data_IF_238713149594
#
_entry.id   IF_238713149594
#
_cell.length_a   1.000
_cell.length_b   1.000
_cell.length_c   1.000
_cell.angle_alpha   90.00
_cell.angle_beta   90.00
_cell.angle_gamma   90.00
#
_symmetry.space_group_name_H-M   'P 1'
#
loop_
_entity.id
_entity.type
_entity.pdbx_description
1 polymer ?
#
# COMPACT_ATOMS: atom_id res chain seq x y z
N UNK A 1 -10.02 -10.98 -26.84
CA UNK A 1 -10.04 -12.28 -25.75
C UNK A 1 -9.30 -11.27 -24.49
N UNK A 2 -9.63 -11.37 -23.16
CA UNK A 2 -8.95 -11.12 -22.22
C UNK A 2 -8.58 -12.39 -21.16
N UNK A 3 -7.32 -11.81 -20.58
CA UNK A 3 -6.93 -13.09 -19.87
C UNK A 3 -7.17 -12.99 -18.50
N UNK A 4 -8.19 -14.07 -17.86
CA UNK A 4 -9.10 -13.94 -16.84
C UNK A 4 -7.74 -13.75 -15.21
N UNK A 5 -6.36 -14.08 -15.62
CA UNK A 5 -5.67 -13.52 -14.66
C UNK A 5 -4.66 -12.13 -14.31
N UNK A 6 -5.75 -11.13 -15.49
CA UNK A 6 -4.98 -10.05 -15.55
C UNK A 6 -6.26 -9.13 -15.26
N UNK A 7 -5.66 -8.07 -14.24
CA UNK A 7 -6.94 -7.06 -14.16
C UNK A 7 -6.50 -6.04 -14.41
N UNK A 8 -7.62 -5.39 -15.74
CA UNK A 8 -7.17 -3.91 -16.57
C UNK A 8 -8.04 -3.13 -16.51
N UNK A 9 -9.14 -3.29 -15.02
CA UNK A 9 -9.46 -2.49 -15.03
C UNK A 9 -9.38 -1.36 -13.58
N UNK A 10 -9.12 0.05 -13.91
CA UNK A 10 -8.52 0.91 -13.34
C UNK A 10 -8.88 2.15 -13.50
N UNK A 11 -9.77 2.55 -12.35
CA UNK A 11 -10.62 3.68 -12.20
C UNK A 11 -10.44 4.59 -11.16
N UNK A 12 -10.91 6.21 -11.86
CA UNK A 12 -10.63 7.14 -10.44
C UNK A 12 -11.79 6.96 -9.82
N UNK A 13 -11.74 6.50 -8.64
CA UNK A 13 -13.06 6.79 -7.79
C UNK A 13 -13.24 8.01 -6.87
N UNK A 14 -14.17 8.12 -6.73
CA UNK A 14 -14.26 9.35 -5.17
C UNK A 14 -14.12 8.55 -4.35
N UNK A 15 -13.40 9.11 -3.01
CA UNK A 15 -12.91 8.58 -1.96
C UNK A 15 -13.57 7.79 -0.79
N UNK A 16 -14.93 8.71 -0.72
CA UNK A 16 -16.55 8.26 -0.58
C UNK A 16 -17.17 7.22 -0.64
N UNK A 17 -16.52 6.87 -2.39
CA UNK A 17 -17.26 6.00 -2.80
C UNK A 17 -16.78 4.37 -2.08
N UNK A 18 -15.95 4.48 -1.57
CA UNK A 18 -14.90 2.95 -1.11
C UNK A 18 -15.44 2.95 0.83
N UNK A 19 -15.63 1.64 1.14
CA UNK A 19 -16.04 0.95 1.77
C UNK A 19 -15.34 0.43 2.77
N UNK A 20 -14.44 0.89 4.09
CA UNK A 20 -13.72 -0.11 4.92
C UNK A 20 -14.06 -1.73 4.94
N UNK A 21 -13.87 -3.01 4.80
CA UNK A 21 -13.88 -3.85 4.97
C UNK A 21 -14.35 -4.38 6.47
N UNK A 22 -15.40 -4.68 7.43
CA UNK A 22 -15.45 -4.32 8.31
C UNK A 22 -14.73 -5.36 9.46
N UNK A 23 -14.29 -6.67 8.78
CA UNK A 23 -13.28 -7.90 9.20
C UNK A 23 -12.44 -7.71 8.71
N UNK A 24 -12.05 -6.63 8.38
CA UNK A 24 -10.26 -6.33 8.10
C UNK A 24 -9.51 -6.45 9.57
N UNK A 25 -8.46 -7.79 9.29
CA UNK A 25 -8.11 -8.17 10.33
C UNK A 25 -6.61 -7.55 10.79
N UNK A 26 -6.36 -6.45 9.16
CA UNK A 26 -4.74 -5.84 9.36
C UNK A 26 -5.44 -4.69 10.02
N UNK A 27 -4.29 -4.40 10.46
CA UNK A 27 -4.48 -2.87 11.61
C UNK A 27 -3.33 -1.70 11.06
N UNK A 28 -3.65 -0.56 11.06
CA UNK A 28 -2.35 0.83 10.64
C UNK A 28 -2.88 1.37 11.78
N UNK A 29 -1.42 1.90 12.12
CA UNK A 29 -1.45 2.84 13.26
C UNK A 29 -1.33 4.13 12.33
N UNK A 30 -1.81 5.36 13.38
CA UNK A 30 -1.38 6.84 13.24
C UNK A 30 -0.28 7.16 12.50
N UNK A 31 1.28 6.01 12.81
CA UNK A 31 2.36 6.67 11.99
C UNK A 31 3.06 5.63 10.99
N UNK A 32 1.78 4.67 10.61
CA UNK A 32 2.32 4.02 9.93
C UNK A 32 0.98 4.81 8.02
N UNK A 33 0.28 5.34 8.88
CA UNK A 33 -0.51 6.09 7.83
C UNK A 33 -0.06 7.39 7.04
N UNK A 34 0.80 7.82 8.30
CA UNK A 34 1.81 9.32 8.29
C UNK A 34 2.41 8.93 7.34
N UNK A 35 3.02 7.50 7.09
CA UNK A 35 4.44 7.15 6.46
C UNK A 35 3.88 6.99 5.00
N UNK A 36 2.56 6.57 5.36
CA UNK A 36 1.30 6.03 3.78
C UNK A 36 1.26 7.25 2.79
N UNK A 37 0.99 8.20 3.46
CA UNK A 37 0.83 9.63 2.76
C UNK A 37 2.20 10.32 2.77
N UNK A 38 3.12 10.38 3.29
CA UNK A 38 4.46 11.15 2.49
C UNK A 38 4.70 10.40 1.39
N UNK A 39 4.64 9.04 1.90
CA UNK A 39 5.18 8.51 0.48
C UNK A 39 4.37 8.60 -1.00
N UNK A 40 3.00 9.10 -0.57
CA UNK A 40 1.95 9.59 -2.01
C UNK A 40 2.54 10.96 -2.33
N UNK A 41 2.85 11.67 -1.35
CA UNK A 41 3.19 13.16 -1.66
C UNK A 41 4.24 12.98 -1.97
N UNK A 42 4.91 12.35 -2.16
CA UNK A 42 6.78 12.36 -2.13
C UNK A 42 6.84 12.07 -4.01
N UNK A 43 6.01 10.41 -3.92
CA UNK A 43 6.10 9.39 -5.24
C UNK A 43 4.49 9.85 -6.28
N UNK A 44 3.80 10.21 -5.59
CA UNK A 44 2.08 10.20 -6.41
C UNK A 44 1.51 9.19 -5.74
N UNK A 45 0.02 8.62 -6.07
CA UNK A 45 -0.28 7.69 -5.75
C UNK A 45 -0.47 6.29 -6.61
N UNK A 46 0.56 5.51 -6.56
CA UNK A 46 1.39 4.54 -7.53
C UNK A 46 0.68 3.50 -7.24
N UNK A 47 0.09 2.92 -6.43
CA UNK A 47 -0.24 1.82 -5.82
C UNK A 47 -1.43 2.31 -5.43
N UNK A 48 -2.78 1.75 -6.43
CA UNK A 48 -3.97 1.84 -6.50
C UNK A 48 -4.67 0.94 -5.12
N UNK A 49 -5.70 1.39 -4.94
CA UNK A 49 -6.47 0.62 -4.00
C UNK A 49 -7.33 -0.48 -4.41
N UNK A 50 -7.16 -1.68 -4.05
CA UNK A 50 -8.42 -2.88 -4.86
C UNK A 50 -9.91 -3.14 -4.26
N UNK A 51 -10.51 -3.15 -4.74
CA UNK A 51 -12.13 -3.03 -4.25
C UNK A 51 -12.75 -3.54 -5.74
N UNK A 52 -13.91 -4.25 -4.70
CA UNK A 52 -15.22 -4.36 -6.16
C UNK A 52 -15.84 -3.91 -6.25
N UNK A 53 -16.90 -3.84 -7.11
CA UNK A 53 -17.37 -3.23 -7.86
C UNK A 53 -18.90 -2.08 -6.63
N UNK A 54 -19.03 -3.33 -5.76
CA UNK A 54 -19.72 -2.50 -4.46
C UNK A 54 -19.36 -1.56 -3.60
N UNK A 55 -17.77 -1.17 -3.89
CA UNK A 55 -17.28 -0.17 -3.52
C UNK A 55 -15.93 -1.04 -1.91
N UNK A 56 -16.30 -2.08 -1.57
CA UNK A 56 -15.69 -3.15 -0.57
C UNK A 56 -14.14 -2.75 -1.00
N UNK A 57 -13.46 -2.29 -0.03
CA UNK A 57 -12.37 -2.78 -0.06
C UNK A 57 -11.51 -4.00 -0.33
N UNK A 58 -10.71 -4.58 -0.69
CA UNK A 58 -10.15 -5.63 -0.98
C UNK A 58 -8.81 -5.34 -0.49
N UNK A 59 -7.82 -4.61 -0.78
CA UNK A 59 -6.59 -4.28 -0.37
C UNK A 59 -6.40 -2.67 -0.35
N UNK A 60 -5.79 -2.30 0.75
CA UNK A 60 -5.37 -0.88 0.29
C UNK A 60 -6.18 0.26 1.47
N UNK A 61 -6.57 -0.45 2.53
CA UNK A 61 -7.23 0.35 4.14
C UNK A 61 -6.32 1.70 4.33
N UNK A 62 -4.88 1.24 4.57
CA UNK A 62 -4.02 2.45 5.01
C UNK A 62 -3.73 3.62 3.69
N UNK A 63 -3.91 3.18 2.65
CA UNK A 63 -4.07 4.37 1.49
C UNK A 63 -5.18 5.00 1.34
N UNK A 64 -6.57 4.32 1.82
CA UNK A 64 -7.25 5.12 2.21
C UNK A 64 -7.32 6.42 2.90
N UNK A 65 -7.16 5.79 4.38
CA UNK A 65 -7.00 6.34 5.30
C UNK A 65 -5.94 7.73 5.23
N UNK A 66 -4.72 7.11 4.62
CA UNK A 66 -3.56 8.21 4.14
C UNK A 66 -4.21 9.38 3.19
N UNK A 67 -5.22 9.02 2.18
CA UNK A 67 -5.96 9.91 1.05
C UNK A 67 -6.71 10.83 2.17
N UNK A 68 -7.62 10.39 2.74
CA UNK A 68 -8.42 11.02 3.69
C UNK A 68 -7.87 11.94 4.44
N UNK A 69 -6.93 11.63 5.04
CA UNK A 69 -5.54 12.96 5.66
C UNK A 69 -5.04 13.49 4.63
N UNK A 70 -4.83 13.58 3.44
CA UNK A 70 -4.41 14.13 2.33
C UNK A 70 -5.54 15.33 2.31
N UNK A 71 -6.68 14.59 2.22
CA UNK A 71 -7.97 15.32 1.53
C UNK A 71 -7.86 15.20 0.31
N UNK A 72 -7.61 14.14 -0.33
CA UNK A 72 -7.87 13.82 -1.76
C UNK A 72 -8.87 13.46 -2.02
N UNK A 73 -9.82 14.16 -3.27
CA UNK A 73 -11.11 13.67 -3.43
C UNK A 73 -11.58 12.33 -4.38
N UNK A 74 -10.41 12.08 -4.67
CA UNK A 74 -10.36 11.37 -5.90
C UNK A 74 -8.87 10.42 -5.47
N UNK A 75 -9.19 8.74 -5.89
CA UNK A 75 -8.05 8.05 -5.44
C UNK A 75 -8.13 6.65 -6.74
N UNK A 76 -6.94 6.22 -7.47
CA UNK A 76 -6.85 4.80 -8.03
C UNK A 76 -7.47 3.91 -7.56
N UNK A 77 -8.32 3.42 -8.26
CA UNK A 77 -8.65 1.74 -8.00
C UNK A 77 -8.69 1.10 -8.73
N UNK A 78 -8.37 -0.12 -8.53
CA UNK A 78 -8.93 -1.68 -9.38
C UNK A 78 -9.68 -2.38 -9.12
N UNK A 79 -10.47 -2.13 -9.86
CA UNK A 79 -11.85 -2.74 -9.56
C UNK A 79 -11.61 -4.58 -10.18
N UNK A 80 -11.62 -5.45 -8.88
CA UNK A 80 -11.91 -6.35 -8.83
C UNK A 80 -13.52 -6.87 -8.74
N UNK A 81 -14.41 -7.14 -10.27
CA UNK A 81 -15.38 -7.81 -9.98
C UNK A 81 -15.18 -9.06 -10.82
N UNK A 82 -14.52 -10.71 -10.64
CA UNK A 82 -14.31 -11.56 -10.91
C UNK A 82 -13.87 -12.18 -10.08
N UNK A 83 -14.11 -11.70 -8.69
CA UNK A 83 -14.10 -13.08 -7.62
C UNK A 83 -15.36 -13.20 -6.85
N UNK A 84 -15.47 -14.25 -6.69
CA UNK A 84 -16.70 -14.85 -5.39
C UNK A 84 -16.84 -14.03 -3.88
N UNK A 85 -17.52 -13.63 -3.51
CA UNK A 85 -17.51 -13.31 -1.81
C UNK A 85 -16.22 -13.97 -0.76
N UNK A 86 -16.00 -15.83 -0.86
CA UNK A 86 -15.62 -16.38 -0.57
C UNK A 86 -13.79 -15.90 -1.30
N UNK A 87 -13.77 -16.15 -2.49
CA UNK A 87 -12.20 -15.29 -2.89
C UNK A 87 -11.93 -14.18 -2.40
N UNK A 88 -12.59 -13.30 -2.17
CA UNK A 88 -12.34 -12.19 -1.91
C UNK A 88 -12.02 -11.65 -0.61
N UNK A 89 -12.57 -12.63 0.52
CA UNK A 89 -12.34 -12.81 1.79
C UNK A 89 -10.47 -13.53 1.56
N UNK A 90 -10.13 -14.22 1.36
CA UNK A 90 -9.28 -15.27 1.52
C UNK A 90 -8.28 -14.05 0.77
N UNK A 91 -8.59 -13.55 -0.58
CA UNK A 91 -7.64 -13.04 -0.88
C UNK A 91 -7.18 -11.62 0.17
N UNK A 92 -8.28 -10.77 0.85
CA UNK A 92 -7.75 -10.07 1.59
C UNK A 92 -6.39 -10.15 2.76
N UNK A 93 -6.77 -12.02 3.07
CA UNK A 93 -5.20 -12.38 4.16
C UNK A 93 -3.99 -12.85 3.41
N UNK A 94 -4.76 -12.94 2.13
CA UNK A 94 -3.68 -14.09 1.40
C UNK A 94 -2.45 -12.76 0.72
N UNK A 95 -3.03 -11.39 0.45
CA UNK A 95 -2.68 -10.24 0.06
C UNK A 95 -1.53 -9.68 1.07
N UNK A 96 -2.05 -9.43 2.69
CA UNK A 96 -1.34 -9.81 3.86
C UNK A 96 -0.43 -10.10 3.76
N UNK A 97 -0.47 -11.23 3.82
CA UNK A 97 0.31 -12.85 4.89
C UNK A 97 1.46 -12.94 4.01
N UNK A 98 1.70 -13.25 2.05
CA UNK A 98 2.12 -12.98 1.26
C UNK A 98 3.08 -12.05 1.62
N UNK A 99 3.15 -10.80 1.88
CA UNK A 99 3.57 -9.29 1.65
C UNK A 99 4.71 -9.79 3.25
N UNK A 100 4.32 -9.98 4.21
CA UNK A 100 4.71 -10.64 5.32
C UNK A 100 6.24 -11.56 5.28
N UNK A 101 5.90 -12.55 4.29
CA UNK A 101 6.88 -13.30 4.26
C UNK A 101 8.34 -13.01 3.40
N UNK A 102 7.55 -11.92 2.60
CA UNK A 102 9.00 -11.33 2.24
C UNK A 102 10.18 -10.69 2.99
N UNK A 103 11.19 -10.51 2.72
CA UNK A 103 12.00 -10.03 3.40
C UNK A 103 12.95 -9.27 2.91
N UNK A 104 14.32 -9.24 3.42
CA UNK A 104 15.00 -8.02 2.82
C UNK A 104 16.82 -8.51 2.44
N UNK A 105 17.39 -8.58 1.88
CA UNK A 105 18.77 -8.89 1.71
C UNK A 105 19.40 -8.05 2.73
N UNK A 106 19.94 -7.90 3.71
CA UNK A 106 20.10 -6.51 4.45
C UNK A 106 21.29 -5.72 4.13
N UNK A 107 22.55 -6.62 3.11
CA UNK A 107 23.45 -6.16 2.56
C UNK A 107 23.67 -5.02 1.61
N UNK A 108 22.53 -5.62 0.39
CA UNK A 108 22.32 -4.95 -0.77
C UNK A 108 21.30 -3.59 -0.33
N UNK A 109 20.68 -3.92 0.69
CA UNK A 109 19.77 -3.02 1.39
C UNK A 109 20.33 -1.96 1.55
N UNK A 110 21.36 -1.81 2.20
CA UNK A 110 22.52 -1.09 2.75
C UNK A 110 22.79 -0.17 2.01
N UNK A 111 23.07 -0.98 0.85
CA UNK A 111 24.01 -0.28 -0.05
C UNK A 111 22.97 0.70 -0.90
N UNK A 112 21.87 0.11 -1.46
CA UNK A 112 20.71 1.28 -1.55
C UNK A 112 20.81 2.19 -1.01
N UNK A 113 20.28 1.86 0.31
CA UNK A 113 20.40 3.38 1.31
C UNK A 113 21.13 4.24 1.45
N UNK A 114 22.33 3.81 1.39
CA UNK A 114 23.69 4.52 1.56
C UNK A 114 23.99 5.39 0.04
N UNK A 115 23.56 4.30 -0.91
CA UNK A 115 22.88 5.64 -2.29
C UNK A 115 22.51 6.55 -2.46
N UNK A 116 20.90 6.21 -2.38
CA UNK A 116 20.42 7.39 -1.75
C UNK A 116 20.20 8.39 -0.45
N UNK A 117 21.30 8.04 0.14
CA UNK A 117 21.49 9.16 1.32
C UNK A 117 22.79 10.01 1.01
N UNK A 118 23.50 9.69 -0.08
CA UNK A 118 24.95 10.16 -0.85
C UNK A 118 24.22 11.17 -1.89
N UNK A 119 22.73 10.66 -2.31
CA UNK A 119 22.07 11.81 -3.79
C UNK A 119 21.52 12.62 -2.82
N UNK A 120 21.32 12.39 -1.50
CA UNK A 120 21.19 13.81 -1.08
C UNK A 120 19.08 13.42 -0.59
N UNK A 121 18.61 12.35 -0.78
CA UNK A 121 17.43 11.56 -0.58
C UNK A 121 16.80 11.17 1.02
N UNK A 122 16.19 11.76 1.22
CA UNK A 122 15.38 11.57 2.69
C UNK A 122 14.88 10.09 3.34
N UNK A 123 15.82 9.69 3.94
CA UNK A 123 15.67 8.05 4.09
C UNK A 123 14.68 8.12 4.58
N UNK A 124 13.78 8.72 5.96
CA UNK A 124 12.78 8.46 6.09
C UNK A 124 11.39 8.60 5.62
N UNK A 125 11.39 8.66 4.16
CA UNK A 125 10.21 8.57 3.09
C UNK A 125 10.35 7.34 2.77
N UNK A 126 11.48 6.55 3.11
CA UNK A 126 11.45 4.48 2.83
C UNK A 126 10.83 3.96 3.61
N UNK A 127 10.31 4.41 4.77
CA UNK A 127 8.96 3.74 5.54
C UNK A 127 10.02 3.09 7.02
N UNK A 128 11.42 3.08 6.85
CA UNK A 128 12.15 2.60 7.87
C UNK A 128 12.23 3.76 8.78
N UNK A 129 11.89 3.48 10.30
CA UNK A 129 11.81 4.78 11.61
C UNK A 129 13.65 4.76 11.49
N UNK A 130 13.95 5.65 12.31
CA UNK A 130 15.35 5.76 13.23
C UNK A 130 15.86 4.99 13.34
N UNK A 131 15.42 4.07 14.40
CA UNK A 131 16.18 2.70 14.89
C UNK A 131 16.80 1.51 13.56
N UNK A 132 15.23 1.84 12.92
CA UNK A 132 15.76 0.51 11.63
C UNK A 132 16.45 0.62 10.99
N UNK A 133 16.59 2.33 10.60
CA UNK A 133 17.60 2.85 9.69
C UNK A 133 19.01 3.10 10.32
N UNK A 134 19.52 2.72 11.33
CA UNK A 134 20.22 2.83 12.37
C UNK A 134 21.10 1.35 12.36
N UNK A 135 19.85 0.66 13.00
CA UNK A 135 20.29 -0.80 12.95
C UNK A 135 20.86 -1.09 11.39
N UNK A 136 20.32 -0.60 10.70
CA UNK A 136 20.30 -1.35 8.77
C UNK A 136 22.13 -0.61 8.62
N UNK A 137 22.31 0.54 8.85
CA UNK A 137 23.26 1.15 8.64
C UNK A 137 24.53 0.74 9.46
N UNK A 138 24.45 0.53 10.17
CA UNK A 138 25.28 -0.41 11.14
C UNK A 138 26.19 -1.68 10.83
N UNK A 139 25.24 -2.33 10.02
CA UNK A 139 25.29 -3.30 10.02
C UNK A 139 26.66 -4.08 9.28
#
# INVERSE_FOLDING_TARGET
MSEPWLSTHIERWPTEKLVPYARNARTHSEEQVAQIAASIVEFGFTNPILAGSDGVIVAGHGRLAAAQKLGLDTVPVVVLDHLTPTQRRALIIADNRIAENAGWDDAMLRIELQSLQEDGFNLDITGFDADALAEIMAG
#
